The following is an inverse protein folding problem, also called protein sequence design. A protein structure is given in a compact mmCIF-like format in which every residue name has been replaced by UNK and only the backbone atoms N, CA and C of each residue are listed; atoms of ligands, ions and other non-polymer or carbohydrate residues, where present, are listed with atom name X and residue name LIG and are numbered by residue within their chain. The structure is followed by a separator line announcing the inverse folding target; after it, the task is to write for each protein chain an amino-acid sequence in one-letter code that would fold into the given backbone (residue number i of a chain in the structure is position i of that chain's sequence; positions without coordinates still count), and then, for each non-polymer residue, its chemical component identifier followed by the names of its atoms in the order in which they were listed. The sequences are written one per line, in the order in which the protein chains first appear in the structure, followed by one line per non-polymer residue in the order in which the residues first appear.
data_IF_273150287422
#
_entry.id   IF_273150287422
#
_cell.length_a   1.000
_cell.length_b   1.000
_cell.length_c   1.000
_cell.angle_alpha   90.00
_cell.angle_beta   90.00
_cell.angle_gamma   90.00
#
_symmetry.space_group_name_H-M   'P 1'
#
loop_
_entity.id
_entity.type
_entity.pdbx_description
1 polymer ?
#
# COMPACT_ATOMS: atom_id res chain seq x y z
N UNK A 1 -10.17 -2.60 -10.92
CA UNK A 1 -8.36 -2.78 -10.51
C UNK A 1 -8.51 -1.67 -10.15
N UNK A 2 -7.62 -1.57 -8.99
CA UNK A 2 -6.71 -0.49 -8.41
C UNK A 2 -6.05 0.34 -9.12
N UNK A 3 -5.96 1.30 -9.98
CA UNK A 3 -5.36 2.12 -10.62
C UNK A 3 -5.16 3.77 -10.63
N UNK A 4 -3.35 3.76 -9.90
CA UNK A 4 -3.13 4.78 -9.27
C UNK A 4 -1.90 5.25 -9.84
N UNK A 5 -1.03 6.47 -10.58
CA UNK A 5 0.02 6.21 -10.92
C UNK A 5 0.98 6.26 -9.64
N UNK A 6 0.76 6.38 -8.14
CA UNK A 6 1.86 6.24 -7.40
C UNK A 6 1.90 4.61 -7.04
N UNK A 7 0.62 3.71 -7.02
CA UNK A 7 0.24 2.56 -6.35
C UNK A 7 1.03 1.61 -7.43
N UNK A 8 2.63 1.12 -7.07
CA UNK A 8 3.33 -0.23 -7.43
C UNK A 8 2.68 -1.54 -7.75
N UNK A 9 2.56 -1.66 -6.02
CA UNK A 9 2.01 -3.33 -5.46
C UNK A 9 0.99 -2.75 -4.46
N UNK A 10 -0.10 -3.60 -4.55
CA UNK A 10 -1.01 -3.65 -3.46
C UNK A 10 -1.33 -5.03 -3.07
N UNK A 11 -1.04 -5.34 -2.03
CA UNK A 11 -1.52 -6.43 -1.16
C UNK A 11 -2.75 -6.67 -0.27
N UNK A 12 -3.78 -7.00 -0.68
CA UNK A 12 -4.89 -7.11 -0.26
C UNK A 12 -4.32 -8.52 1.42
N UNK A 13 -5.26 -7.95 2.63
CA UNK A 13 -4.52 -8.97 3.74
C UNK A 13 -6.26 -9.37 4.53
N UNK A 14 -7.13 -9.85 4.63
CA UNK A 14 -7.98 -10.41 5.32
C UNK A 14 -8.50 -11.61 5.72
N UNK A 15 -7.42 -12.58 5.40
CA UNK A 15 -7.68 -13.88 5.85
C UNK A 15 -7.52 -14.38 7.57
N UNK A 16 -8.62 -15.06 7.82
CA UNK A 16 -8.96 -14.80 9.40
C UNK A 16 -8.35 -13.46 10.21
N UNK A 17 -8.94 -12.69 9.42
CA UNK A 17 -8.43 -10.99 10.73
C UNK A 17 -9.65 -10.45 10.39
N UNK A 18 -10.09 -9.71 11.93
CA UNK A 18 -11.75 -8.94 11.64
C UNK A 18 -12.13 -8.40 10.47
N UNK A 19 -10.99 -7.88 9.68
CA UNK A 19 -11.41 -7.16 8.58
C UNK A 19 -10.50 -6.87 7.68
N UNK A 20 -11.01 -6.60 6.37
CA UNK A 20 -9.68 -6.80 5.54
C UNK A 20 -9.45 -5.31 5.31
N UNK A 21 -7.96 -5.46 5.15
CA UNK A 21 -6.53 -4.55 4.63
C UNK A 21 -5.78 -4.36 3.62
N UNK A 22 -5.02 -3.60 3.45
CA UNK A 22 -3.97 -3.74 2.41
C UNK A 22 -2.73 -3.18 3.16
N UNK A 23 -1.58 -3.64 2.51
CA UNK A 23 0.14 -2.86 2.36
C UNK A 23 -0.14 -2.37 1.14
N UNK A 24 0.57 -1.10 0.83
CA UNK A 24 0.56 -0.54 -0.32
C UNK A 24 2.00 -0.06 -0.40
N UNK A 25 2.67 -0.96 -1.38
CA UNK A 25 3.71 -0.20 -2.23
C UNK A 25 4.01 0.78 -3.30
N UNK A 26 4.89 1.89 -3.10
CA UNK A 26 4.70 3.20 -3.93
C UNK A 26 6.32 2.30 -4.88
N UNK A 27 6.18 3.61 -6.21
CA UNK A 27 7.38 3.40 -6.73
C UNK A 27 8.23 4.83 -7.03
N UNK A 28 9.07 5.31 -6.48
CA UNK A 28 9.47 6.17 -5.90
C UNK A 28 9.67 7.73 -7.40
N UNK A 29 9.66 6.77 -8.66
CA UNK A 29 10.12 7.59 -9.94
C UNK A 29 8.74 7.83 -10.35
N UNK A 30 8.06 7.24 -10.50
CA UNK A 30 6.20 7.16 -10.63
C UNK A 30 5.57 8.13 -9.85
N UNK A 31 5.95 7.82 -8.78
CA UNK A 31 5.33 9.14 -7.51
C UNK A 31 5.85 10.53 -8.10
N UNK A 32 7.15 10.47 -8.26
CA UNK A 32 7.97 11.58 -8.46
C UNK A 32 7.53 12.84 -9.37
N UNK A 33 6.88 11.38 -10.66
CA UNK A 33 6.64 11.81 -12.00
C UNK A 33 5.11 12.40 -11.84
N UNK A 34 4.31 12.18 -11.00
CA UNK A 34 3.09 12.31 -10.61
C UNK A 34 2.74 13.98 -9.86
N UNK A 35 3.43 13.67 -8.74
CA UNK A 35 3.82 14.75 -7.92
C UNK A 35 4.24 15.79 -8.52
N UNK A 36 5.22 16.34 -9.85
CA UNK A 36 5.37 17.20 -10.82
C UNK A 36 4.56 17.09 -11.74
N UNK A 37 3.63 16.51 -12.04
CA UNK A 37 2.43 16.97 -12.82
C UNK A 37 1.16 17.58 -11.86
N UNK A 38 1.21 17.01 -10.53
CA UNK A 38 0.13 17.78 -9.47
C UNK A 38 0.93 19.02 -9.60
N UNK A 39 1.96 19.69 -9.61
CA UNK A 39 2.44 20.82 -9.35
C UNK A 39 3.57 21.18 -7.90
N UNK A 40 3.65 19.81 -7.68
CA UNK A 40 3.98 19.26 -6.12
C UNK A 40 5.38 19.53 -6.08
N UNK A 41 6.61 19.55 -5.01
CA UNK A 41 7.61 19.22 -4.76
C UNK A 41 8.21 17.90 -5.16
N UNK A 42 9.14 17.33 -5.98
CA UNK A 42 9.32 15.93 -5.66
C UNK A 42 10.15 15.45 -3.68
N UNK A 43 9.71 13.89 -3.76
CA UNK A 43 10.14 13.75 -2.63
C UNK A 43 11.88 13.09 -2.87
N UNK A 44 12.28 12.87 -1.86
CA UNK A 44 14.14 12.32 -2.31
C UNK A 44 13.85 10.49 -2.35
N UNK A 45 13.16 10.48 -1.14
CA UNK A 45 12.98 8.85 -0.75
C UNK A 45 11.45 8.54 -0.55
N UNK A 46 11.44 6.39 -0.75
CA UNK A 46 10.24 6.30 -0.87
C UNK A 46 9.18 6.64 1.33
N UNK A 47 10.32 6.53 1.86
CA UNK A 47 9.58 7.58 3.28
C UNK A 47 9.42 8.42 3.58
N UNK A 48 9.96 9.61 2.54
CA UNK A 48 9.74 10.94 2.29
C UNK A 48 7.97 11.34 1.82
N UNK A 49 7.70 9.64 0.98
CA UNK A 49 6.62 9.87 -0.22
C UNK A 49 5.38 9.10 0.45
N UNK A 50 5.67 8.70 1.52
CA UNK A 50 4.41 7.90 2.59
C UNK A 50 4.33 8.55 3.73
N UNK A 51 4.97 9.83 3.94
CA UNK A 51 4.62 11.03 5.05
C UNK A 51 3.99 11.98 4.03
N UNK A 52 3.74 11.91 3.02
CA UNK A 52 3.54 12.94 2.09
C UNK A 52 2.05 13.24 2.17
N UNK A 53 1.06 14.02 2.34
CA UNK A 53 -0.37 13.83 2.79
C UNK A 53 -1.09 13.64 1.05
N UNK A 54 -0.19 14.11 0.34
CA UNK A 54 -0.74 14.36 -1.12
C UNK A 54 -0.95 12.80 -2.04
N UNK A 55 0.46 12.02 -1.70
CA UNK A 55 0.71 10.73 -2.14
C UNK A 55 -0.21 9.54 -1.45
N UNK A 56 -0.81 10.62 0.08
CA UNK A 56 -1.25 9.35 1.14
C UNK A 56 -2.96 9.82 -0.03
N UNK A 57 -3.43 10.82 0.02
CA UNK A 57 -4.30 11.14 -0.54
C UNK A 57 -4.85 10.43 -1.68
N UNK A 58 -4.24 10.77 -2.67
CA UNK A 58 -3.92 9.75 -3.73
C UNK A 58 -4.11 8.18 -4.08
N UNK A 59 -3.78 7.33 -3.06
CA UNK A 59 -3.39 6.37 -2.83
C UNK A 59 -5.01 5.97 -2.25
N UNK A 60 -5.42 6.94 -1.06
CA UNK A 60 -6.84 6.69 -0.31
C UNK A 60 -8.16 6.68 -1.54
N UNK A 61 -7.68 7.28 -2.33
CA UNK A 61 -8.93 7.80 -3.64
C UNK A 61 -8.73 6.32 -4.25
N UNK A 62 -7.78 5.76 -4.60
CA UNK A 62 -7.64 4.65 -5.75
C UNK A 62 -7.99 2.88 -4.50
N UNK A 63 -7.88 3.44 -3.12
CA UNK A 63 -8.43 2.82 -2.06
C UNK A 63 -9.91 2.72 -2.78
N UNK A 64 -10.67 3.18 -2.22
CA UNK A 64 -12.24 3.68 -2.15
C UNK A 64 -12.59 3.60 -3.39
N UNK A 65 -11.89 4.07 -4.09
CA UNK A 65 -12.53 3.33 -6.13
C UNK A 65 -12.36 1.83 -6.05
N UNK A 66 -11.39 1.54 -5.63
CA UNK A 66 -11.39 -0.04 -5.62
C UNK A 66 -12.71 -1.08 -4.85
N UNK A 67 -13.02 -0.09 -3.64
CA UNK A 67 -13.80 -0.47 -2.37
C UNK A 67 -15.51 -0.16 -2.95
N UNK A 68 -15.73 0.76 -4.10
CA UNK A 68 -16.87 0.61 -5.21
C UNK A 68 -16.96 -0.18 -5.68
N UNK A 69 -16.11 -1.14 -6.42
CA UNK A 69 -16.63 -2.27 -6.94
C UNK A 69 -16.43 -3.72 -6.26
N UNK A 70 -16.78 -3.37 -4.89
CA UNK A 70 -16.94 -5.18 -4.07
C UNK A 70 -17.96 -4.71 -3.49
N UNK A 71 -18.40 -5.96 -2.69
CA UNK A 71 -19.25 -6.06 -1.47
C UNK A 71 -18.52 -4.72 -0.30
N UNK A 72 -19.41 -4.85 0.67
CA UNK A 72 -19.04 -4.07 2.06
C UNK A 72 -18.22 -5.14 2.97
N UNK A 73 -18.08 -6.05 2.86
CA UNK A 73 -17.77 -7.33 3.61
C UNK A 73 -16.30 -7.26 3.08
N UNK A 74 -16.22 -7.44 1.88
CA UNK A 74 -14.52 -7.12 1.25
C UNK A 74 -14.59 -5.85 1.00
N UNK A 75 -14.44 -5.07 1.10
CA UNK A 75 -13.94 -3.90 1.46
C UNK A 75 -12.91 -3.59 2.55
N UNK A 76 -11.71 -3.09 1.67
CA UNK A 76 -10.57 -2.48 2.36
C UNK A 76 -11.14 -1.70 3.76
N UNK A 77 -10.65 -1.78 4.82
CA UNK A 77 -11.08 -1.21 5.61
C UNK A 77 -9.75 -0.10 6.66
N UNK A 78 -9.11 -0.44 6.03
CA UNK A 78 -7.77 0.59 6.86
C UNK A 78 -6.34 -0.47 5.63
N UNK A 79 -5.31 0.85 5.00
CA UNK A 79 -4.49 0.77 4.81
C UNK A 79 -2.91 1.30 5.23
N UNK A 80 -2.04 0.45 4.93
CA UNK A 80 -0.95 1.10 5.30
C UNK A 80 0.16 0.99 4.03
N UNK A 81 0.61 2.21 3.88
CA UNK A 81 1.83 2.64 2.84
C UNK A 81 3.20 2.28 2.93
N UNK A 82 3.93 1.33 2.99
CA UNK A 82 5.77 0.98 3.24
C UNK A 82 6.04 1.67 2.69
N UNK A 83 7.48 1.83 3.40
CA UNK A 83 8.75 2.96 2.58
C UNK A 83 9.74 1.92 1.92
N UNK A 84 9.07 0.90 1.76
CA UNK A 84 10.12 -0.43 1.48
C UNK A 84 9.33 -0.84 -0.10
N UNK A 85 10.16 -0.55 -1.20
CA UNK A 85 9.86 -1.25 -2.72
C UNK A 85 10.22 -2.78 -2.15
N UNK A 86 8.93 -3.68 -3.17
CA UNK A 86 8.64 -4.68 -3.24
C UNK A 86 9.75 -5.47 -4.49
N UNK A 87 10.54 -6.19 -4.83
CA UNK A 87 11.56 -5.88 -4.94
C UNK A 87 11.63 -7.90 -5.60
N UNK A 88 12.78 -8.17 -6.41
CA UNK A 88 12.38 -10.30 -6.14
C UNK A 88 13.89 -10.52 -4.84
N UNK A 89 14.98 -9.18 -4.97
CA UNK A 89 15.79 -9.49 -3.58
C UNK A 89 15.55 -9.71 -2.69
N UNK A 90 14.31 -9.10 -2.23
CA UNK A 90 13.99 -9.19 -0.69
C UNK A 90 12.99 -9.94 -0.96
N UNK A 91 12.44 -11.32 -2.14
CA UNK A 91 11.65 -11.98 -2.20
C UNK A 91 10.26 -11.76 -2.02
N UNK A 92 10.29 -10.52 -1.98
CA UNK A 92 8.68 -9.83 -2.01
C UNK A 92 7.77 -9.80 -3.52
N UNK A 93 8.58 -9.96 -4.35
CA UNK A 93 7.94 -10.11 -5.85
C UNK A 93 8.77 -11.54 -6.71
N UNK A 94 7.71 -11.90 -6.95
CA UNK A 94 7.90 -13.34 -7.96
C UNK A 94 8.78 -12.81 -9.58
N UNK A 95 9.32 -13.60 -9.93
CA UNK A 95 10.01 -13.79 -11.24
C UNK A 95 9.59 -13.21 -12.57
N UNK A 96 7.77 -12.93 -12.62
CA UNK A 96 7.14 -12.25 -13.14
C UNK A 96 6.64 -11.33 -12.43
N UNK A 97 6.98 -10.54 -12.32
CA UNK A 97 6.91 -8.87 -11.03
C UNK A 97 5.71 -8.58 -10.52
N UNK A 98 5.42 -9.92 -9.72
CA UNK A 98 3.84 -9.97 -9.00
C UNK A 98 4.16 -9.75 -7.39
N UNK A 99 3.67 -9.19 -7.05
CA UNK A 99 3.96 -9.36 -5.35
C UNK A 99 2.98 -10.87 -4.66
N UNK A 100 4.57 -11.64 -4.03
CA UNK A 100 4.28 -12.36 -3.59
C UNK A 100 3.59 -12.70 -1.94
N UNK A 101 2.01 -12.55 -1.87
CA UNK A 101 1.26 -12.09 -0.48
C UNK A 101 1.67 -12.78 0.65
N UNK A 102 2.14 -13.93 0.71
CA UNK A 102 2.52 -14.71 2.37
C UNK A 102 4.02 -14.28 2.48
N UNK A 103 4.71 -13.54 1.54
CA UNK A 103 5.90 -12.78 1.45
C UNK A 103 5.64 -11.75 2.59
N UNK A 104 4.98 -10.77 1.32
CA UNK A 104 4.34 -9.62 2.26
C UNK A 104 4.17 -9.32 3.55
N UNK A 105 3.08 -10.13 3.94
CA UNK A 105 2.86 -10.20 5.08
C UNK A 105 3.11 -11.07 6.30
N UNK A 106 4.41 -11.94 5.74
CA UNK A 106 5.38 -12.53 6.59
C UNK A 106 6.52 -11.18 7.29
N UNK A 107 6.93 -10.52 6.33
CA UNK A 107 7.87 -9.68 5.98
C UNK A 107 6.91 -8.48 7.04
N UNK A 108 6.08 -7.92 6.50
CA UNK A 108 5.57 -6.40 7.19
C UNK A 108 4.35 -7.01 8.91
N UNK A 109 4.50 -8.32 8.96
CA UNK A 109 3.86 -8.92 10.02
C UNK A 109 3.77 -8.07 11.21
N UNK A 110 4.87 -7.75 12.10
CA UNK A 110 4.87 -6.27 13.34
C UNK A 110 4.10 -5.22 12.50
N UNK A 111 4.61 -4.78 11.32
CA UNK A 111 3.64 -3.38 11.10
C UNK A 111 2.30 -3.92 10.84
N UNK A 112 1.91 -4.57 10.27
CA UNK A 112 0.28 -5.23 10.40
C UNK A 112 -0.34 -5.45 11.92
N UNK A 113 0.86 -6.03 12.59
CA UNK A 113 -0.10 -6.33 13.98
C UNK A 113 -0.12 -4.80 14.65
N UNK A 114 0.67 -4.05 14.64
CA UNK A 114 1.09 -2.92 15.52
C UNK A 114 0.30 -1.75 14.75
N UNK A 115 0.05 -1.38 13.29
CA UNK A 115 -0.41 -0.83 12.36
C UNK A 115 -1.63 -0.54 12.28
N UNK A 116 -2.20 -2.16 11.76
CA UNK A 116 -3.04 -2.26 11.17
C UNK A 116 -4.08 -3.23 12.03
N UNK A 117 -3.26 -4.04 12.69
CA UNK A 117 -4.94 -4.90 13.72
C UNK A 117 -4.39 -4.44 15.02
N UNK A 118 -3.83 -3.38 15.25
CA UNK A 118 -3.61 -2.85 17.07
C UNK A 118 -4.34 -3.29 18.01
N UNK A 119 -4.11 -4.04 18.60
CA UNK A 119 -5.43 -4.32 19.62
C UNK A 119 -5.47 -3.21 20.37
N UNK A 120 -6.97 -2.81 20.35
CA UNK A 120 -7.25 -1.36 21.00
C UNK A 120 -6.87 -1.59 22.72
N UNK A 121 -5.85 -0.86 23.02
CA UNK A 121 -5.55 -0.70 23.89
C UNK A 121 -6.53 -0.88 25.60
N UNK A 122 -6.43 -1.67 26.18
CA UNK A 122 -7.53 -2.40 27.57
C UNK A 122 -7.09 -0.92 28.37
#
# INVERSE_FOLDING_TARGET
MMTSPVVDQCVVIGDRKPFIAAIVSLNLDETNAWLAAQGVEQVSDLAEAVRNPIVYAEVERAVNAANDLVSRAESIRKFEIVPEPFTEENGLLTASMKARRQAVIDHFGELIDTRIYAPKGR
#
